data_IF_538055038100
#
_entry.id   IF_538055038100
#
_cell.length_a   1.000
_cell.length_b   1.000
_cell.length_c   1.000
_cell.angle_alpha   90.00
_cell.angle_beta   90.00
_cell.angle_gamma   90.00
#
_symmetry.space_group_name_H-M   'P 1'
#
loop_
_entity.id
_entity.type
_entity.pdbx_description
1 polymer ?
#
# COMPACT_ATOMS: atom_id res chain seq x y z
N UNK A 1 -29.07 1.04 4.45
CA UNK A 1 -27.89 0.77 5.40
C UNK A 1 -27.32 1.79 4.36
N UNK A 2 -26.34 2.93 5.11
CA UNK A 2 -25.11 3.90 4.63
C UNK A 2 -24.29 3.65 4.19
N UNK A 3 -23.47 3.83 3.12
CA UNK A 3 -21.84 3.51 3.05
C UNK A 3 -20.90 3.35 3.77
N UNK A 4 -21.08 4.30 5.07
CA UNK A 4 -20.24 4.35 6.10
C UNK A 4 -20.69 3.10 7.11
N UNK A 5 -21.75 2.62 7.09
CA UNK A 5 -22.32 1.40 8.22
C UNK A 5 -21.65 0.36 7.45
N UNK A 6 -21.76 0.14 6.10
CA UNK A 6 -21.33 -0.84 6.00
C UNK A 6 -19.72 -0.83 5.40
N UNK A 7 -18.61 0.22 5.46
CA UNK A 7 -17.59 0.17 5.50
C UNK A 7 -17.27 -0.09 7.67
N UNK A 8 -18.14 0.30 8.24
CA UNK A 8 -17.82 0.02 9.56
C UNK A 8 -18.06 -1.88 9.90
N UNK A 9 -18.66 -1.90 9.43
CA UNK A 9 -18.99 -3.72 9.88
C UNK A 9 -17.84 -4.51 8.71
N UNK A 10 -17.65 -4.14 7.41
CA UNK A 10 -16.47 -4.63 7.09
C UNK A 10 -14.80 -4.49 7.92
N UNK A 11 -14.71 -3.00 8.67
CA UNK A 11 -13.77 -3.13 9.72
C UNK A 11 -14.02 -3.79 10.83
N UNK A 12 -14.79 -4.16 11.36
CA UNK A 12 -15.47 -5.84 12.01
C UNK A 12 -15.17 -7.10 11.77
N UNK A 13 -14.99 -7.48 10.67
CA UNK A 13 -15.21 -8.60 10.05
C UNK A 13 -16.52 -9.19 9.63
N UNK A 14 -17.22 -8.10 10.05
CA UNK A 14 -18.97 -8.23 9.92
C UNK A 14 -19.19 -8.37 8.50
N UNK A 15 -19.54 -9.47 7.64
CA UNK A 15 -19.74 -10.09 6.61
C UNK A 15 -21.68 -9.62 6.30
N UNK A 16 -21.69 -8.11 5.74
CA UNK A 16 -23.23 -7.69 4.84
C UNK A 16 -23.54 -8.14 3.60
N UNK A 17 -24.61 -8.91 3.18
CA UNK A 17 -25.02 -9.63 2.03
C UNK A 17 -25.77 -8.41 1.13
N UNK A 18 -25.81 -8.59 0.14
CA UNK A 18 -26.21 -7.75 -0.85
C UNK A 18 -27.45 -8.20 -1.38
N UNK A 19 -28.60 -7.30 -0.77
CA UNK A 19 -30.12 -7.69 -0.93
C UNK A 19 -31.00 -6.44 -1.88
N UNK A 20 -30.63 -6.42 -3.44
CA UNK A 20 -31.67 -5.71 -4.00
C UNK A 20 -30.76 -4.54 -4.02
N UNK A 21 -31.02 -3.33 -3.90
CA UNK A 21 -30.78 -2.35 -3.83
C UNK A 21 -29.63 -1.65 -2.25
N UNK A 22 -30.48 -2.35 -1.85
CA UNK A 22 -29.45 -2.60 -0.01
C UNK A 22 -28.57 -3.80 0.82
N UNK A 23 -28.20 -3.59 1.80
CA UNK A 23 -27.47 -4.32 2.11
C UNK A 23 -28.19 -4.76 3.53
N UNK A 24 -28.22 -6.18 4.22
CA UNK A 24 -28.53 -6.85 5.63
C UNK A 24 -27.03 -7.79 5.51
N UNK A 25 -27.47 -7.59 7.42
CA UNK A 25 -26.03 -8.47 7.95
C UNK A 25 -27.37 -10.13 8.73
N UNK A 26 -26.81 -10.73 8.59
CA UNK A 26 -27.33 -12.06 8.81
C UNK A 26 -26.65 -12.41 10.38
N UNK A 27 -27.71 -12.19 10.86
CA UNK A 27 -27.52 -12.85 12.79
C UNK A 27 -28.84 -13.83 13.30
N UNK A 28 -28.75 -13.97 14.55
CA UNK A 28 -29.24 -14.85 15.16
C UNK A 28 -30.15 -14.45 16.30
N UNK A 29 -31.58 -14.00 15.76
CA UNK A 29 -32.57 -13.44 16.29
C UNK A 29 -33.04 -14.14 17.35
N UNK A 30 -34.06 -13.18 18.18
CA UNK A 30 -34.19 -13.43 19.75
C UNK A 30 -34.90 -14.72 19.92
N UNK A 31 -35.58 -15.30 19.40
CA UNK A 31 -35.92 -16.93 18.62
C UNK A 31 -34.88 -17.97 18.46
N UNK A 32 -33.88 -17.51 18.09
CA UNK A 32 -33.10 -18.32 18.12
C UNK A 32 -32.34 -18.66 16.61
N UNK A 33 -33.80 -18.41 15.74
CA UNK A 33 -33.77 -18.79 14.28
C UNK A 33 -32.76 -17.58 13.38
N UNK A 34 -32.13 -17.76 12.63
CA UNK A 34 -31.12 -16.71 11.75
C UNK A 34 -32.42 -15.73 10.94
N UNK A 35 -32.13 -14.40 11.64
CA UNK A 35 -32.54 -13.51 10.34
C UNK A 35 -31.57 -12.34 9.48
N UNK A 36 -32.52 -11.50 8.81
CA UNK A 36 -31.38 -10.88 8.01
C UNK A 36 -32.28 -9.50 8.38
N UNK A 37 -31.50 -8.49 8.86
CA UNK A 37 -30.99 -7.00 9.56
C UNK A 37 -30.63 -5.88 8.06
N UNK A 38 -31.79 -5.17 8.02
CA UNK A 38 -31.25 -4.00 7.16
C UNK A 38 -30.82 -2.45 7.65
N UNK A 39 -31.52 -2.34 8.97
CA UNK A 39 -31.42 -1.22 9.37
C UNK A 39 -30.70 -1.25 10.82
N UNK A 40 -28.92 -1.04 10.48
CA UNK A 40 -28.34 -1.78 12.17
C UNK A 40 -28.27 -0.27 12.97
N UNK A 41 -28.31 0.98 12.62
CA UNK A 41 -28.59 2.13 12.96
C UNK A 41 -29.76 2.19 14.36
N UNK A 42 -30.69 1.28 14.19
CA UNK A 42 -31.83 0.85 15.32
C UNK A 42 -30.53 0.24 16.35
N UNK A 43 -30.99 0.78 17.77
CA UNK A 43 -30.29 0.47 18.92
C UNK A 43 -31.12 -0.97 19.26
N UNK A 44 -31.60 -1.85 18.88
CA UNK A 44 -32.19 -3.04 19.37
C UNK A 44 -31.23 -4.13 17.81
N UNK A 45 -31.18 -3.32 16.46
CA UNK A 45 -30.44 -4.14 15.61
C UNK A 45 -28.98 -4.19 16.24
N UNK A 46 -28.23 -2.70 16.59
CA UNK A 46 -27.12 -2.75 16.81
C UNK A 46 -26.91 -4.46 18.15
N UNK A 47 -27.57 -4.07 19.02
CA UNK A 47 -27.73 -5.24 20.27
C UNK A 47 -27.66 -6.48 19.61
N UNK A 48 -28.34 -7.08 18.47
CA UNK A 48 -28.66 -8.36 18.10
C UNK A 48 -26.93 -8.61 16.85
N UNK A 49 -26.74 -7.71 16.42
CA UNK A 49 -25.24 -7.64 15.60
C UNK A 49 -23.92 -7.91 16.67
N UNK A 50 -24.11 -6.97 17.54
CA UNK A 50 -22.91 -7.01 18.81
C UNK A 50 -22.88 -8.24 19.08
N UNK A 51 -24.22 -8.73 20.10
CA UNK A 51 -24.05 -10.82 20.04
C UNK A 51 -23.84 -11.60 19.08
N UNK A 52 -24.25 -11.13 18.31
CA UNK A 52 -23.90 -12.54 17.35
C UNK A 52 -22.61 -12.88 16.95
N UNK A 53 -22.04 -11.21 16.44
CA UNK A 53 -20.38 -11.40 16.07
C UNK A 53 -20.02 -11.57 17.52
N UNK A 54 -20.07 -11.38 18.84
CA UNK A 54 -19.22 -11.47 19.79
C UNK A 54 -18.37 -9.70 20.43
N UNK A 55 -18.94 -8.50 19.25
CA UNK A 55 -18.56 -7.46 19.48
C UNK A 55 -19.61 -6.53 20.42
N UNK A 56 -18.60 -5.72 21.60
CA UNK A 56 -19.48 -4.40 22.21
C UNK A 56 -19.92 -3.38 21.45
N UNK A 57 -21.22 -2.99 21.86
CA UNK A 57 -22.26 -2.25 21.03
C UNK A 57 -21.41 -1.02 20.59
N UNK A 58 -20.12 -0.39 21.86
CA UNK A 58 -19.64 0.64 21.89
C UNK A 58 -19.18 0.38 20.54
N UNK A 59 -18.13 -0.77 20.20
CA UNK A 59 -17.24 -0.87 19.54
C UNK A 59 -17.73 -0.97 18.01
N UNK A 60 -19.29 -1.21 18.02
CA UNK A 60 -19.75 -1.42 16.74
C UNK A 60 -20.16 0.03 16.50
N UNK A 61 -20.71 0.52 17.56
CA UNK A 61 -21.17 2.23 17.34
C UNK A 61 -19.70 3.16 16.92
N UNK A 62 -18.87 2.88 17.69
CA UNK A 62 -17.52 3.92 17.23
C UNK A 62 -17.09 3.27 15.63
N UNK A 63 -17.17 2.04 15.56
CA UNK A 63 -16.55 1.58 13.72
C UNK A 63 -18.02 2.15 12.92
N UNK A 64 -18.91 2.11 12.99
CA UNK A 64 -19.83 2.97 12.85
C UNK A 64 -20.33 3.59 12.31
N UNK A 65 -19.90 5.19 12.96
CA UNK A 65 -20.03 5.97 13.32
C UNK A 65 -19.78 7.29 11.71
N UNK A 66 -21.04 7.78 11.31
CA UNK A 66 -20.36 8.94 9.89
C UNK A 66 -18.79 9.72 10.30
N UNK A 67 -18.63 9.62 12.01
CA UNK A 67 -17.81 10.48 12.08
C UNK A 67 -16.50 9.79 12.61
N UNK A 68 -16.59 8.62 12.68
CA UNK A 68 -15.86 7.58 12.78
C UNK A 68 -14.11 7.85 11.77
N UNK A 69 -13.73 9.19 12.62
CA UNK A 69 -12.08 9.17 12.27
C UNK A 69 -11.59 7.58 12.27
N UNK A 70 -10.86 6.66 11.54
CA UNK A 70 -9.82 6.08 11.81
C UNK A 70 -8.53 6.72 12.46
N UNK A 71 -8.09 6.27 12.88
CA UNK A 71 -6.87 6.56 13.37
C UNK A 71 -6.20 7.85 13.00
N UNK A 72 -5.87 9.16 13.45
CA UNK A 72 -5.26 10.42 12.77
C UNK A 72 -4.68 10.13 11.48
N UNK A 73 -3.67 8.98 11.76
CA UNK A 73 -2.73 8.37 10.30
C UNK A 73 -4.05 8.46 9.22
N UNK A 74 -4.98 8.30 8.58
CA UNK A 74 -5.85 7.68 7.84
C UNK A 74 -7.05 9.00 7.98
N UNK A 75 -6.71 10.45 7.46
CA UNK A 75 -7.50 11.57 6.65
C UNK A 75 -7.16 10.85 5.23
N UNK A 76 -8.99 11.20 4.83
CA UNK A 76 -9.01 11.73 3.06
C UNK A 76 -9.14 13.32 3.49
N UNK A 77 -9.06 14.28 2.61
CA UNK A 77 -9.34 15.23 2.07
C UNK A 77 -9.89 15.64 0.72
N UNK A 78 -11.33 16.18 0.63
CA UNK A 78 -11.22 16.66 -1.03
C UNK A 78 -11.54 18.22 -0.92
N UNK A 79 -10.85 18.23 -2.25
CA UNK A 79 -9.85 19.79 -2.70
C UNK A 79 -9.66 19.67 -4.33
N UNK A 80 -10.13 20.63 -5.16
CA UNK A 80 -9.69 20.84 -6.59
C UNK A 80 -8.25 20.94 -7.32
N UNK A 81 -8.78 21.13 -8.64
CA UNK A 81 -7.28 20.80 -9.12
C UNK A 81 -6.35 21.93 -8.74
N UNK A 82 -4.98 22.01 -8.67
CA UNK A 82 -3.67 22.68 -9.13
C UNK A 82 -2.58 21.45 -9.45
N UNK A 83 -1.51 21.97 -9.90
CA UNK A 83 -0.42 21.13 -10.98
C UNK A 83 0.24 21.07 -10.29
N UNK A 84 1.08 19.75 -9.90
CA UNK A 84 2.12 19.31 -9.51
C UNK A 84 2.55 18.02 -9.61
N UNK A 85 3.86 17.31 -9.97
CA UNK A 85 4.38 15.87 -10.80
C UNK A 85 5.16 15.27 -10.00
N UNK A 86 4.60 14.16 -9.16
CA UNK A 86 5.33 13.99 -8.06
C UNK A 86 5.38 12.17 -8.19
N UNK A 87 6.07 11.22 -8.51
CA UNK A 87 5.85 9.77 -8.45
C UNK A 87 5.33 9.08 -7.12
N UNK A 88 4.74 8.26 -6.77
CA UNK A 88 4.26 7.04 -6.01
C UNK A 88 5.37 5.75 -5.89
N UNK A 89 6.86 5.85 -5.42
CA UNK A 89 7.52 4.54 -5.68
C UNK A 89 6.34 3.60 -4.83
N UNK A 90 6.13 2.47 -5.31
CA UNK A 90 5.77 0.92 -5.35
C UNK A 90 6.78 0.22 -4.60
N UNK A 91 7.05 -0.58 -3.59
CA UNK A 91 7.98 -1.47 -3.15
C UNK A 91 6.98 -2.47 -2.70
N UNK A 92 7.56 -3.73 -3.18
CA UNK A 92 6.56 -5.08 -2.98
C UNK A 92 7.82 -5.88 -1.99
N UNK A 93 7.13 -6.02 -1.00
CA UNK A 93 7.35 -6.94 -0.48
C UNK A 93 7.32 -8.34 -1.06
N UNK A 94 8.26 -9.43 -0.70
CA UNK A 94 8.61 -10.86 -1.63
C UNK A 94 9.32 -11.60 -0.51
N UNK A 95 9.65 -12.96 -1.05
CA UNK A 95 10.77 -13.85 -0.47
C UNK A 95 12.09 -14.56 -1.42
N UNK A 96 13.24 -14.67 -1.82
CA UNK A 96 14.10 -14.72 -3.40
C UNK A 96 15.14 -13.63 -3.37
N UNK A 97 15.47 -13.97 -4.68
CA UNK A 97 17.10 -13.36 -5.58
C UNK A 97 16.50 -12.50 -7.24
N UNK A 98 17.19 -11.31 -7.54
CA UNK A 98 16.30 -11.39 -8.84
C UNK A 98 17.40 -11.28 -9.64
N UNK A 99 17.25 -12.37 -10.44
CA UNK A 99 18.02 -13.13 -11.46
C UNK A 99 18.51 -14.78 -11.26
N UNK A 100 17.85 -15.42 -9.83
CA UNK A 100 17.71 -16.82 -9.76
C UNK A 100 16.80 -17.17 -10.44
N UNK A 101 17.59 -18.55 -11.59
CA UNK A 101 16.60 -18.81 -12.59
C UNK A 101 15.12 -19.60 -12.09
N UNK A 102 14.97 -20.17 -11.09
CA UNK A 102 13.22 -20.81 -11.12
C UNK A 102 12.60 -19.48 -10.32
N UNK A 103 12.37 -18.45 -10.52
CA UNK A 103 12.21 -17.34 -10.02
C UNK A 103 11.07 -16.81 -11.19
N UNK A 104 10.04 -17.56 -11.75
CA UNK A 104 9.22 -17.23 -12.23
C UNK A 104 8.31 -15.89 -11.98
N UNK A 105 8.77 -14.64 -12.47
CA UNK A 105 7.80 -13.31 -12.73
C UNK A 105 6.72 -13.70 -13.09
N UNK A 106 5.41 -13.38 -12.69
CA UNK A 106 4.01 -14.10 -12.98
C UNK A 106 4.03 -13.18 -14.36
N UNK A 107 3.46 -13.79 -15.76
CA UNK A 107 3.56 -13.42 -16.88
C UNK A 107 2.46 -11.97 -16.94
N UNK A 108 1.29 -11.72 -15.96
CA UNK A 108 0.65 -10.75 -15.72
C UNK A 108 1.06 -9.13 -15.11
N UNK A 109 2.37 -9.08 -14.15
CA UNK A 109 3.25 -8.32 -13.64
C UNK A 109 4.45 -8.12 -14.45
N UNK A 110 4.95 -9.48 -15.31
CA UNK A 110 6.68 -9.21 -16.20
C UNK A 110 5.93 -8.32 -17.63
N UNK A 111 4.62 -8.25 -18.07
CA UNK A 111 4.04 -7.98 -19.17
C UNK A 111 3.63 -6.51 -18.94
N UNK A 112 3.04 -5.90 -17.64
CA UNK A 112 2.61 -4.95 -17.50
C UNK A 112 3.68 -3.72 -17.79
N UNK A 113 2.83 -2.91 -18.44
CA UNK A 113 3.73 -1.44 -19.05
C UNK A 113 3.89 -0.49 -18.13
N UNK A 114 3.42 -0.58 -17.00
CA UNK A 114 3.80 0.49 -16.02
C UNK A 114 4.78 -0.13 -15.16
N UNK A 115 5.33 -1.36 -15.09
CA UNK A 115 6.39 -1.99 -14.14
C UNK A 115 7.83 -1.81 -14.74
N UNK A 116 9.04 -1.66 -13.99
CA UNK A 116 9.93 -1.40 -14.29
C UNK A 116 10.71 -2.30 -13.96
N UNK A 117 11.35 -3.32 -14.07
CA UNK A 117 12.07 -4.55 -13.53
C UNK A 117 13.58 -4.26 -14.12
N UNK A 118 14.44 -4.30 -12.82
CA UNK A 118 15.89 -3.97 -12.76
C UNK A 118 16.64 -5.31 -12.76
N UNK A 119 17.00 -5.40 -13.72
CA UNK A 119 17.70 -6.78 -13.51
C UNK A 119 18.81 -6.80 -12.39
N UNK A 120 19.47 -7.62 -11.31
CA UNK A 120 20.61 -7.83 -10.54
C UNK A 120 20.88 -6.48 -9.74
N UNK A 121 19.93 -5.99 -9.18
CA UNK A 121 19.80 -4.61 -8.35
C UNK A 121 20.87 -4.99 -6.64
N UNK A 122 21.44 -5.89 -6.77
CA UNK A 122 22.43 -6.30 -5.75
C UNK A 122 21.35 -5.47 -4.32
N UNK A 123 21.13 -5.64 -4.13
CA UNK A 123 20.41 -4.71 -2.58
C UNK A 123 19.69 -3.44 -2.85
N UNK A 124 19.86 -2.89 -3.76
CA UNK A 124 20.08 -1.43 -4.08
C UNK A 124 18.21 -0.95 -5.17
N UNK A 125 17.39 -1.71 -4.60
CA UNK A 125 15.99 -1.74 -5.43
C UNK A 125 15.59 -0.04 -5.62
N UNK A 126 15.34 0.29 -4.30
CA UNK A 126 14.71 1.49 -4.31
C UNK A 126 15.74 2.51 -4.28
N UNK A 127 16.85 2.53 -4.59
CA UNK A 127 18.05 3.75 -5.30
C UNK A 127 17.90 3.17 -6.75
N UNK A 128 17.46 2.37 -7.10
CA UNK A 128 17.49 2.12 -8.92
C UNK A 128 15.50 2.77 -9.32
N UNK A 129 14.43 2.74 -8.42
CA UNK A 129 13.55 3.33 -8.56
C UNK A 129 13.45 4.84 -8.33
N UNK A 130 14.35 5.36 -7.19
CA UNK A 130 14.72 6.45 -7.40
C UNK A 130 15.26 7.07 -8.34
N UNK A 131 16.78 6.89 -9.15
CA UNK A 131 17.80 7.20 -10.15
C UNK A 131 16.72 7.06 -11.40
N UNK A 132 15.48 6.27 -11.07
CA UNK A 132 14.59 6.09 -13.09
C UNK A 132 13.92 7.28 -12.89
N UNK A 133 13.19 7.45 -11.49
CA UNK A 133 12.25 8.55 -11.44
C UNK A 133 13.26 10.26 -11.74
N UNK A 134 14.15 10.47 -11.17
CA UNK A 134 14.83 11.31 -10.96
C UNK A 134 15.35 11.74 -12.54
N UNK A 135 15.87 10.94 -13.10
CA UNK A 135 16.65 11.29 -14.36
C UNK A 135 16.05 12.08 -15.53
N UNK A 136 15.98 12.99 -15.83
CA UNK A 136 15.16 13.33 -17.39
C UNK A 136 15.16 12.80 -18.37
N UNK A 137 15.82 11.82 -18.60
CA UNK A 137 16.25 11.12 -20.13
C UNK A 137 14.60 10.56 -20.63
N UNK A 138 14.50 11.05 -21.90
CA UNK A 138 13.35 10.33 -22.50
C UNK A 138 13.60 9.11 -22.74
N UNK A 139 14.89 8.44 -22.67
CA UNK A 139 15.48 7.53 -23.29
C UNK A 139 16.04 6.64 -21.99
N UNK A 140 15.10 6.32 -21.06
CA UNK A 140 15.54 5.57 -20.30
C UNK A 140 15.84 4.22 -20.42
N UNK A 141 16.90 3.62 -20.26
CA UNK A 141 17.85 2.15 -20.41
C UNK A 141 17.86 1.34 -19.11
N UNK A 142 16.83 0.45 -19.01
CA UNK A 142 16.94 0.25 -17.27
C UNK A 142 19.07 -0.81 -17.08
N UNK A 143 19.64 -1.11 -18.50
CA UNK A 143 20.96 -1.62 -18.48
C UNK A 143 21.71 -0.05 -17.69
N UNK A 144 21.45 1.03 -18.31
CA UNK A 144 22.31 2.01 -17.87
C UNK A 144 22.25 2.74 -16.81
N UNK A 145 21.76 2.62 -16.02
CA UNK A 145 20.62 3.49 -14.78
C UNK A 145 21.86 3.77 -13.35
N UNK A 146 23.05 2.36 -13.54
CA UNK A 146 23.97 2.16 -12.34
C UNK A 146 24.47 3.48 -12.17
N UNK A 147 25.10 4.65 -13.34
CA UNK A 147 25.75 5.49 -12.68
C UNK A 147 24.46 6.61 -11.82
N UNK A 148 23.41 6.65 -12.25
CA UNK A 148 21.84 7.85 -11.39
C UNK A 148 22.04 6.75 -10.45
N UNK A 149 22.21 5.49 -10.01
CA UNK A 149 21.93 4.88 -9.37
C UNK A 149 23.18 4.68 -7.66
N UNK A 150 24.09 5.25 -8.61
CA UNK A 150 25.43 5.83 -7.45
C UNK A 150 24.96 6.95 -6.78
N UNK A 151 25.03 8.18 -7.89
CA UNK A 151 24.41 9.26 -7.32
C UNK A 151 23.47 9.64 -6.16
N UNK A 152 22.27 8.54 -6.94
CA UNK A 152 21.33 8.69 -5.53
C UNK A 152 22.21 8.18 -4.35
N UNK A 153 23.05 7.17 -4.23
CA UNK A 153 23.80 6.72 -3.18
C UNK A 153 24.23 7.57 -2.66
N UNK A 154 24.94 8.06 -3.25
CA UNK A 154 25.92 9.46 -2.59
C UNK A 154 25.13 10.28 -2.02
N UNK A 155 23.70 10.88 -2.57
CA UNK A 155 23.08 11.58 -1.84
C UNK A 155 22.66 10.78 -0.65
N UNK A 156 21.84 9.85 -0.74
CA UNK A 156 21.91 9.30 0.44
C UNK A 156 22.69 9.15 1.78
N UNK A 157 23.94 8.76 1.41
CA UNK A 157 25.45 8.75 2.24
C UNK A 157 25.48 10.27 2.98
N UNK A 158 25.43 11.39 1.91
CA UNK A 158 25.82 12.43 2.61
C UNK A 158 24.39 13.01 3.57
N UNK A 159 23.04 12.76 3.45
CA UNK A 159 22.62 12.57 4.09
C UNK A 159 22.53 12.48 5.46
N UNK A 160 23.08 10.66 5.57
CA UNK A 160 23.14 10.33 6.90
C UNK A 160 24.34 10.80 7.64
N UNK A 161 25.40 11.70 6.81
CA UNK A 161 26.79 12.12 7.20
C UNK A 161 27.54 11.09 7.29
N UNK A 162 27.32 10.22 6.14
CA UNK A 162 28.57 9.25 5.70
C UNK A 162 29.21 9.30 4.91
N UNK A 163 30.61 9.10 4.64
CA UNK A 163 31.20 9.12 3.58
C UNK A 163 31.17 8.13 2.37
N UNK A 164 30.94 8.30 0.95
CA UNK A 164 30.53 7.56 0.36
C UNK A 164 31.96 6.93 0.29
N UNK A 165 31.67 5.48 -0.48
CA UNK A 165 32.95 4.48 -0.81
C UNK A 165 32.52 3.35 -1.55
N UNK A 166 33.07 3.20 -2.61
CA UNK A 166 32.84 2.04 -3.18
C UNK A 166 32.69 0.50 -2.73
N UNK A 167 33.53 0.23 -1.48
CA UNK A 167 33.37 -0.74 -0.48
C UNK A 167 31.80 -0.63 -0.13
N UNK A 168 31.24 0.53 0.82
CA UNK A 168 30.23 0.93 0.96
C UNK A 168 29.14 0.93 0.20
N UNK A 169 28.87 0.99 -1.02
CA UNK A 169 28.05 1.06 -1.79
C UNK A 169 28.20 -0.61 -2.21
N UNK A 170 29.09 -1.44 -2.39
CA UNK A 170 28.72 -2.93 -2.57
C UNK A 170 28.27 -3.33 -1.63
N UNK A 171 28.51 -3.35 -0.21
CA UNK A 171 28.26 -3.75 1.03
C UNK A 171 27.17 -3.67 1.49
N UNK A 172 26.46 -2.49 0.85
CA UNK A 172 25.32 -1.86 1.55
C UNK A 172 24.11 -3.03 1.24
N UNK A 173 23.30 -2.91 2.71
CA UNK A 173 22.28 -4.24 3.16
C UNK A 173 20.89 -3.22 2.37
N UNK A 174 19.68 -4.20 2.38
CA UNK A 174 18.68 -3.72 1.96
C UNK A 174 18.17 -2.53 2.21
N UNK A 175 17.22 -1.87 1.96
CA UNK A 175 16.66 -0.72 2.82
C UNK A 175 15.16 -1.62 3.04
N UNK A 176 15.20 -1.91 4.03
CA UNK A 176 13.66 -2.98 4.57
C UNK A 176 12.75 -1.87 5.21
N UNK A 177 13.47 -1.09 6.31
CA UNK A 177 12.41 -0.41 6.99
C UNK A 177 12.75 0.95 6.86
N UNK A 178 13.42 1.88 6.90
CA UNK A 178 14.22 2.98 6.86
C UNK A 178 13.49 3.83 6.07
N UNK A 179 12.40 3.41 5.10
CA UNK A 179 11.66 4.78 4.25
C UNK A 179 11.24 6.15 4.38
N UNK A 180 11.44 6.00 5.58
CA UNK A 180 10.71 7.61 6.19
C UNK A 180 12.47 8.46 5.91
N UNK A 181 13.45 8.27 6.14
CA UNK A 181 14.97 8.59 5.80
C UNK A 181 14.90 8.98 4.10
N UNK A 182 14.15 8.01 3.48
CA UNK A 182 14.44 7.80 1.83
C UNK A 182 13.59 8.63 1.75
N UNK A 183 12.36 8.69 2.07
CA UNK A 183 11.10 9.81 1.79
C UNK A 183 12.02 11.07 2.13
N UNK A 184 12.44 11.67 3.16
CA UNK A 184 13.45 12.97 3.40
C UNK A 184 14.33 13.22 2.61
N UNK A 185 15.04 12.03 2.41
CA UNK A 185 16.46 12.39 1.44
C UNK A 185 16.27 12.95 0.12
N UNK A 186 15.19 12.42 0.02
CA UNK A 186 15.12 12.81 -1.91
C UNK A 186 13.82 13.29 -1.87
N UNK A 187 12.75 13.80 -0.94
CA UNK A 187 11.40 14.50 -0.90
C UNK A 187 10.51 14.34 -1.84
N UNK A 188 10.28 12.74 -1.46
CA UNK A 188 8.98 12.05 -1.85
C UNK A 188 8.54 10.86 -1.42
N UNK A 189 7.15 10.89 -1.60
CA UNK A 189 6.64 9.69 -1.59
C UNK A 189 6.58 8.56 -1.45
N UNK A 190 6.91 7.59 -0.60
CA UNK A 190 6.80 5.92 -1.49
C UNK A 190 5.43 4.70 -0.10
N UNK A 191 4.89 4.29 -1.34
CA UNK A 191 4.22 3.22 -0.71
C UNK A 191 4.50 1.79 -1.19
N UNK A 192 4.39 1.02 0.20
CA UNK A 192 4.41 -0.51 -0.56
C UNK A 192 3.44 -0.75 0.04
N UNK A 193 3.52 -1.95 -1.04
CA UNK A 193 2.28 -3.08 -1.43
C UNK A 193 2.36 -4.35 -1.03
N UNK A 194 1.87 -5.20 -0.79
CA UNK A 194 1.78 -6.34 -0.62
C UNK A 194 1.42 -7.00 -1.86
N UNK A 195 1.74 -7.61 -2.58
CA UNK A 195 0.48 -8.14 -3.24
C UNK A 195 0.80 -10.04 -3.63
N UNK A 196 -0.38 -10.44 -3.19
CA UNK A 196 -0.57 -11.91 -3.46
C UNK A 196 -0.81 -12.58 -4.86
N UNK A 197 0.58 -13.23 -4.84
CA UNK A 197 0.49 -13.88 -6.25
C UNK A 197 -0.46 -15.11 -6.72
N UNK A 198 -1.21 -15.57 -6.08
CA UNK A 198 -1.74 -16.94 -6.18
C UNK A 198 -3.68 -16.25 -6.61
N UNK A 199 -3.97 -15.24 -5.79
CA UNK A 199 -5.09 -14.35 -5.96
C UNK A 199 -5.05 -12.85 -6.86
N UNK A 200 -3.80 -12.44 -6.92
CA UNK A 200 -3.60 -11.53 -7.29
C UNK A 200 -4.02 -10.12 -7.20
N UNK A 201 -4.57 -10.14 -5.52
CA UNK A 201 -5.12 -8.90 -4.68
C UNK A 201 -3.83 -8.34 -4.18
N UNK A 202 -4.04 -7.08 -4.39
CA UNK A 202 -3.08 -6.29 -3.91
C UNK A 202 -3.33 -5.46 -2.47
N UNK A 203 -2.69 -5.01 -1.34
CA UNK A 203 -2.87 -4.45 -0.26
C UNK A 203 -1.99 -3.44 -0.42
N UNK A 204 -1.96 -2.08 0.13
CA UNK A 204 -1.22 -1.25 0.98
C UNK A 204 -0.92 -1.18 2.33
N UNK A 205 0.44 -1.75 2.62
CA UNK A 205 0.64 -1.92 3.99
C UNK A 205 1.77 -1.09 4.06
N UNK A 206 1.96 -0.07 3.59
CA UNK A 206 2.31 1.30 4.19
C UNK A 206 2.42 2.44 3.45
N UNK A 207 1.71 3.41 3.64
CA UNK A 207 1.47 4.37 2.79
C UNK A 207 2.16 5.80 3.29
N UNK A 208 2.89 6.56 2.67
CA UNK A 208 3.63 7.84 3.28
C UNK A 208 3.13 8.74 3.69
N UNK A 209 2.72 9.45 4.95
CA UNK A 209 2.42 10.43 5.25
C UNK A 209 2.98 11.54 5.06
N UNK A 210 4.01 11.94 4.31
CA UNK A 210 4.67 12.94 4.07
C UNK A 210 3.79 13.87 2.66
N UNK A 211 4.01 14.88 3.05
CA UNK A 211 2.60 16.07 1.72
C UNK A 211 3.12 16.04 0.87
N UNK A 212 4.10 15.29 0.44
CA UNK A 212 4.44 15.65 -1.21
C UNK A 212 3.43 15.03 -2.19
N UNK A 213 2.84 16.03 -2.88
CA UNK A 213 1.63 16.16 -3.58
C UNK A 213 1.67 15.01 -4.54
N UNK A 214 0.51 14.76 -4.54
CA UNK A 214 0.07 13.88 -5.65
C UNK A 214 -0.88 13.92 -6.95
N UNK A 215 -0.15 13.26 -8.34
CA UNK A 215 -0.62 13.14 -9.03
C UNK A 215 -0.20 12.10 -9.52
N UNK A 216 -1.08 11.53 -11.06
CA UNK A 216 -0.84 9.56 -11.13
C UNK A 216 0.81 9.80 -12.01
N UNK A 217 0.82 9.27 -10.81
CA UNK A 217 2.40 8.29 -11.64
C UNK A 217 2.48 6.99 -11.82
N UNK A 218 3.40 6.86 -12.73
CA UNK A 218 2.86 5.39 -13.29
C UNK A 218 3.52 3.95 -12.30
N UNK A 219 2.24 3.02 -12.40
CA UNK A 219 1.53 2.29 -11.68
C UNK A 219 2.79 0.87 -11.86
N UNK A 220 4.01 1.00 -11.10
CA UNK A 220 5.06 -0.02 -10.99
C UNK A 220 4.34 -1.31 -10.23
N UNK A 221 4.40 -2.59 -10.48
CA UNK A 221 3.86 -3.84 -9.74
C UNK A 221 5.14 -4.95 -10.14
N UNK A 222 4.81 -5.45 -8.46
CA UNK A 222 6.56 -6.23 -9.38
C UNK A 222 6.17 -7.40 -7.77
N UNK A 223 6.46 -9.20 -8.23
CA UNK A 223 5.32 -9.96 -7.88
C UNK A 223 6.29 -10.75 -6.18
N UNK A 224 5.43 -11.10 -5.48
CA UNK A 224 5.91 -11.58 -4.02
C UNK A 224 6.86 -12.63 -3.57
N UNK A 225 8.03 -12.39 -4.53
CA UNK A 225 9.28 -13.46 -4.22
C UNK A 225 10.31 -12.52 -4.37
N UNK A 226 11.08 -12.29 -3.37
CA UNK A 226 12.44 -11.50 -3.14
C UNK A 226 12.56 -10.47 -1.64
N UNK A 227 12.77 -11.29 -0.80
CA UNK A 227 13.43 -11.53 0.67
C UNK A 227 13.84 -12.89 0.92
#
# INVERSE_FOLDING_TARGET
MFAYELAGLKRLNIQAVKWGSSYRVKVRGRTGKMVYVSNISRSINKKLVAKHYNVSVQTLEKHMSPNYKADPKYRFYNGNHMESTYMRIFVYHRDHALGDSEAVIPKFIRENKHVINFPKTNNKCVFHCIAWHTFPSAKKDPRRIQTQVKEAFKRYCSFKGVKYSLSLFRSFKPVDLQLDEVEDCFQLGINVYSMDVASGNVECIRRSDKGYEATDGPKIRVPKDLF
#
